data_IF_870182915623
#
_entry.id   IF_870182915623
#
_cell.length_a   1.000
_cell.length_b   1.000
_cell.length_c   1.000
_cell.angle_alpha   90.00
_cell.angle_beta   90.00
_cell.angle_gamma   90.00
#
_symmetry.space_group_name_H-M   'P 1'
#
loop_
_entity.id
_entity.type
_entity.pdbx_description
1 polymer ?
#
# COMPACT_ATOMS: atom_id res chain seq x y z
N UNK A 1 21.22 -7.71 -1.71
CA UNK A 1 19.59 -8.29 -1.72
C UNK A 1 18.77 -7.78 -0.84
N UNK A 2 18.40 -6.35 -1.36
CA UNK A 2 17.26 -5.69 -0.59
C UNK A 2 15.54 -6.62 -0.43
N UNK A 3 15.40 -6.83 0.09
CA UNK A 3 14.36 -8.35 0.50
C UNK A 3 13.29 -7.21 0.54
N UNK A 4 12.24 -7.00 -0.62
CA UNK A 4 11.36 -5.85 -1.60
C UNK A 4 10.58 -5.54 0.28
N UNK A 5 10.50 -4.91 0.73
CA UNK A 5 9.54 -4.54 1.92
C UNK A 5 8.40 -4.81 1.52
N UNK A 6 7.08 -5.40 1.52
CA UNK A 6 6.30 -5.19 0.95
C UNK A 6 5.73 -3.79 1.23
N UNK A 7 4.74 -3.44 -0.32
CA UNK A 7 4.61 -2.45 -0.46
C UNK A 7 3.59 -2.08 0.42
N UNK A 8 2.80 -2.64 1.47
CA UNK A 8 2.08 -2.67 2.85
C UNK A 8 2.66 -1.69 3.67
N UNK A 9 3.83 -1.62 4.26
CA UNK A 9 4.57 -1.31 5.33
C UNK A 9 4.18 0.54 4.57
N UNK A 10 4.54 0.88 3.88
CA UNK A 10 4.43 1.81 3.15
C UNK A 10 2.98 3.23 3.57
N UNK A 11 2.35 1.98 4.30
CA UNK A 11 0.74 2.44 5.22
C UNK A 11 0.79 2.62 6.61
N UNK A 12 2.01 1.96 6.94
CA UNK A 12 2.06 1.93 8.37
C UNK A 12 3.34 2.27 9.19
N UNK A 13 3.14 2.94 10.18
CA UNK A 13 3.86 3.21 11.00
C UNK A 13 4.41 2.40 12.31
N UNK A 14 6.03 2.09 12.68
CA UNK A 14 5.76 1.23 13.40
C UNK A 14 6.04 1.79 14.59
N UNK A 15 4.78 1.51 15.84
CA UNK A 15 5.28 1.48 16.99
C UNK A 15 5.62 0.79 18.03
N UNK A 16 5.94 -0.39 17.59
CA UNK A 16 6.53 -0.84 18.74
C UNK A 16 7.37 -2.27 18.02
N UNK A 17 7.77 -3.44 18.47
CA UNK A 17 8.68 -4.55 17.31
C UNK A 17 7.30 -5.42 16.85
N UNK A 18 6.20 -5.32 17.85
CA UNK A 18 4.68 -6.59 17.65
C UNK A 18 3.63 -5.26 16.74
N UNK A 19 3.74 -3.91 17.17
CA UNK A 19 2.53 -3.39 16.86
C UNK A 19 2.63 -2.06 15.45
N UNK A 20 2.26 -2.12 14.99
CA UNK A 20 1.86 -1.09 13.60
C UNK A 20 0.89 -0.07 13.59
N UNK A 21 0.84 1.07 13.26
CA UNK A 21 0.28 1.83 13.58
C UNK A 21 -0.29 2.61 11.88
N UNK A 22 -1.64 2.21 11.48
CA UNK A 22 -1.98 2.86 10.19
C UNK A 22 -1.85 4.27 10.22
N UNK A 23 -1.94 5.01 9.00
CA UNK A 23 -1.66 6.42 8.46
C UNK A 23 -2.61 6.65 8.86
N UNK A 24 -4.04 5.65 7.95
CA UNK A 24 -5.00 6.32 7.12
C UNK A 24 -6.22 6.50 8.56
N UNK A 25 -6.04 5.38 9.48
CA UNK A 25 -7.06 5.40 10.36
C UNK A 25 -6.50 5.41 12.06
N UNK A 26 -5.05 5.71 12.09
CA UNK A 26 -4.37 5.67 13.45
C UNK A 26 -4.56 4.53 14.51
N UNK A 27 -5.32 3.55 13.67
CA UNK A 27 -5.65 2.15 14.48
C UNK A 27 -4.37 1.68 14.65
N UNK A 28 -4.13 0.66 15.36
CA UNK A 28 -3.11 -0.23 16.13
C UNK A 28 -3.05 -1.93 15.52
N UNK A 29 -2.30 -2.16 14.76
CA UNK A 29 -2.81 -3.46 14.40
C UNK A 29 -1.18 -4.03 14.81
N UNK A 30 -1.57 -5.04 15.19
CA UNK A 30 -0.70 -6.39 15.82
C UNK A 30 0.34 -7.19 14.56
N UNK A 31 1.32 -7.36 14.05
CA UNK A 31 2.66 -7.93 13.19
C UNK A 31 3.55 -8.90 14.06
N UNK A 32 2.88 -10.17 14.90
CA UNK A 32 3.57 -10.66 15.58
C UNK A 32 3.95 -11.59 14.89
N UNK A 33 5.82 -12.09 15.00
CA UNK A 33 6.12 -12.88 14.44
C UNK A 33 6.42 -12.18 12.78
N UNK A 34 6.75 -10.62 12.76
CA UNK A 34 7.01 -10.07 11.07
C UNK A 34 5.90 -10.33 9.88
N UNK A 35 4.84 -11.04 10.18
CA UNK A 35 3.70 -11.19 9.48
C UNK A 35 3.10 -10.47 8.68
N UNK A 36 3.19 -9.61 7.58
CA UNK A 36 2.43 -8.56 7.01
C UNK A 36 0.60 -8.93 6.65
N UNK A 37 0.52 -10.34 6.68
CA UNK A 37 -0.91 -10.61 6.52
C UNK A 37 -2.07 -9.83 7.06
N UNK A 38 -1.55 -9.42 8.47
CA UNK A 38 -2.62 -8.39 9.37
C UNK A 38 -2.86 -7.26 8.51
N UNK A 39 -1.86 -6.49 8.44
CA UNK A 39 -1.31 -5.23 7.81
C UNK A 39 -2.31 -5.16 6.76
N UNK A 40 -2.33 -5.93 5.51
CA UNK A 40 -3.17 -6.58 4.36
C UNK A 40 -4.62 -6.23 4.43
N UNK A 41 -4.61 -7.64 5.33
CA UNK A 41 -6.24 -7.18 5.98
C UNK A 41 -6.83 -6.24 6.25
N UNK A 42 -6.14 -6.02 7.51
CA UNK A 42 -6.79 -4.28 7.61
C UNK A 42 -7.08 -3.70 6.61
N UNK A 43 -5.77 -3.37 5.61
CA UNK A 43 -5.94 -2.36 4.43
C UNK A 43 -7.22 -3.04 3.88
N UNK A 44 -7.54 -4.40 3.20
CA UNK A 44 -8.59 -4.82 2.44
C UNK A 44 -9.57 -4.68 3.10
N UNK A 45 -10.16 -4.68 4.45
CA UNK A 45 -11.19 -4.29 5.26
C UNK A 45 -11.57 -3.06 5.48
N UNK A 46 -10.87 -2.45 6.11
CA UNK A 46 -11.03 -0.79 6.39
C UNK A 46 -10.61 0.49 5.37
N UNK A 47 -9.57 -0.07 4.28
CA UNK A 47 -8.96 0.66 3.52
C UNK A 47 -9.17 0.28 1.91
N UNK A 48 -10.38 -0.21 1.83
CA UNK A 48 -10.18 -1.01 0.38
C UNK A 48 -10.26 0.17 -0.81
N UNK A 49 -10.36 1.15 -0.82
CA UNK A 49 -9.88 2.48 -1.60
C UNK A 49 -8.41 2.31 -1.75
N UNK A 50 -7.72 2.51 -0.56
CA UNK A 50 -6.20 2.47 -0.70
C UNK A 50 -5.30 1.22 -1.12
N UNK A 51 -5.92 -0.36 -0.50
CA UNK A 51 -5.80 -1.03 -0.96
C UNK A 51 -5.53 -1.64 -1.98
N UNK A 52 -7.06 -1.26 -2.77
CA UNK A 52 -6.86 -1.85 -4.38
C UNK A 52 -6.59 -1.03 -5.56
N UNK A 53 -5.72 0.59 -4.80
CA UNK A 53 -4.85 1.54 -5.68
C UNK A 53 -3.69 0.57 -5.67
N UNK A 54 -3.23 -0.14 -5.06
CA UNK A 54 -1.85 -1.02 -5.28
C UNK A 54 -2.00 -2.09 -6.49
N UNK A 55 -3.15 -2.33 -6.66
CA UNK A 55 -2.98 -3.68 -7.99
C UNK A 55 -3.26 -3.03 -9.11
N UNK A 56 -3.76 -1.49 -9.15
CA UNK A 56 -3.78 -0.55 -10.32
C UNK A 56 -1.89 -0.94 -10.69
N UNK A 57 -1.21 -0.66 -11.56
CA UNK A 57 0.03 -0.52 -11.98
C UNK A 57 -0.08 1.04 -11.85
N UNK A 58 0.57 1.44 -11.58
CA UNK A 58 0.80 3.09 -11.50
C UNK A 58 0.47 3.62 -13.10
N UNK A 59 -0.19 4.68 -12.75
CA UNK A 59 -0.73 5.83 -13.94
C UNK A 59 1.14 6.23 -14.18
N UNK A 60 2.04 5.54 -14.82
CA UNK A 60 2.70 5.91 -15.84
C UNK A 60 2.52 6.30 -16.78
N UNK A 61 1.24 5.81 -17.35
CA UNK A 61 0.73 6.01 -18.81
C UNK A 61 0.12 7.15 -19.39
N UNK A 62 0.61 8.52 -18.66
CA UNK A 62 0.02 9.56 -18.72
C UNK A 62 0.90 10.84 -19.70
N UNK A 63 1.67 10.12 -21.03
CA UNK A 63 2.83 10.92 -21.35
C UNK A 63 2.60 10.01 -22.57
N UNK A 64 2.01 10.02 -23.31
CA UNK A 64 1.97 9.10 -24.88
C UNK A 64 0.45 9.55 -25.41
N UNK A 65 -0.36 10.79 -25.38
CA UNK A 65 -1.31 10.74 -25.98
C UNK A 65 -1.17 11.94 -26.46
N UNK A 66 0.01 12.59 -27.12
CA UNK A 66 0.33 13.71 -27.91
C UNK A 66 0.86 13.82 -29.37
N UNK A 67 0.81 13.32 -30.16
CA UNK A 67 0.87 13.05 -31.47
C UNK A 67 -0.20 13.60 -32.55
N UNK A 68 -0.89 14.77 -32.58
CA UNK A 68 -1.12 15.64 -33.60
C UNK A 68 -1.22 14.79 -34.91
N UNK A 69 -2.41 14.74 -35.67
CA UNK A 69 -3.43 15.40 -36.41
C UNK A 69 -4.16 14.71 -37.23
N UNK A 70 -5.67 15.04 -37.35
CA UNK A 70 -6.54 13.69 -38.51
C UNK A 70 -5.92 14.37 -39.52
N UNK A 71 -5.65 13.21 -41.23
CA UNK A 71 -6.35 13.38 -41.95
C UNK A 71 -6.60 11.84 -42.98
#
# INVERSE_FOLDING_TARGET
MDRKKSGVWNHYSIINSEKAKCSYCSSSVSYKGGSTSNLSKHLKRKHIIQYDSRKHPRINEINEQYVDEPS
#
